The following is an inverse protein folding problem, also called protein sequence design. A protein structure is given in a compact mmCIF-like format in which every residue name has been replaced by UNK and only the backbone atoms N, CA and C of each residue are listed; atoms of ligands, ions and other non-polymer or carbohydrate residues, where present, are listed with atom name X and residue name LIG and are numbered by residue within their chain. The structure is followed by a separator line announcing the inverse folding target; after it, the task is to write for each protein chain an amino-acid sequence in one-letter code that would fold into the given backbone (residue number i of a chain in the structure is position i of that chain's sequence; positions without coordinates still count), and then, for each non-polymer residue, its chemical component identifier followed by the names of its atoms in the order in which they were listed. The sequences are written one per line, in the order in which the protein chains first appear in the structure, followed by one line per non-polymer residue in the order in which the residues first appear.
data_IF_150187964757
#
_entry.id   IF_150187964757
#
_cell.length_a   1.000
_cell.length_b   1.000
_cell.length_c   1.000
_cell.angle_alpha   90.00
_cell.angle_beta   90.00
_cell.angle_gamma   90.00
#
_symmetry.space_group_name_H-M   'P 1'
#
loop_
_entity.id
_entity.type
_entity.pdbx_description
1 polymer ?
#
# COMPACT_ATOMS: atom_id res chain seq x y z
N UNK A 1 -20.47 14.32 -23.32
CA UNK A 1 -19.37 14.03 -22.04
C UNK A 1 -18.03 14.24 -22.28
N UNK A 2 -17.60 15.60 -21.93
CA UNK A 2 -15.91 15.88 -22.07
C UNK A 2 -15.30 15.00 -21.50
N UNK A 3 -13.76 14.98 -22.61
CA UNK A 3 -12.51 14.12 -22.13
C UNK A 3 -12.03 14.59 -20.84
N UNK A 4 -12.34 15.48 -20.42
CA UNK A 4 -12.26 16.12 -19.24
C UNK A 4 -12.54 15.94 -18.16
N UNK A 5 -13.54 15.54 -18.00
CA UNK A 5 -14.80 14.80 -16.83
C UNK A 5 -13.55 13.30 -16.66
N UNK A 6 -13.23 12.21 -17.43
CA UNK A 6 -12.19 11.30 -17.24
C UNK A 6 -11.03 11.48 -16.63
N UNK A 7 -10.62 13.21 -16.63
CA UNK A 7 -9.08 13.15 -16.21
C UNK A 7 -9.33 14.01 -14.60
N UNK A 8 -10.64 14.13 -14.20
CA UNK A 8 -10.91 14.54 -13.19
C UNK A 8 -10.51 13.62 -11.68
N UNK A 9 -9.57 14.37 -11.03
CA UNK A 9 -8.59 14.13 -10.14
C UNK A 9 -9.38 12.84 -9.38
N UNK A 10 -10.64 13.10 -8.67
CA UNK A 10 -11.36 12.89 -7.87
C UNK A 10 -12.12 11.27 -8.38
N UNK A 11 -12.15 11.87 -9.82
CA UNK A 11 -13.15 10.68 -10.14
C UNK A 11 -12.64 8.80 -10.30
N UNK A 12 -11.28 8.73 -10.52
CA UNK A 12 -10.72 7.49 -10.04
C UNK A 12 -10.28 6.82 -8.79
N UNK A 13 -10.43 7.72 -7.83
CA UNK A 13 -10.18 7.65 -6.78
C UNK A 13 -12.15 7.06 -6.34
N UNK A 14 -12.87 8.04 -6.37
CA UNK A 14 -14.40 7.78 -6.56
C UNK A 14 -14.80 6.24 -7.22
N UNK A 15 -14.60 5.74 -7.95
CA UNK A 15 -15.01 4.89 -8.79
C UNK A 15 -14.49 3.74 -7.88
N UNK A 16 -12.62 3.73 -7.80
CA UNK A 16 -12.47 2.81 -7.16
C UNK A 16 -13.14 2.44 -5.40
N UNK A 17 -13.58 3.82 -4.67
CA UNK A 17 -13.94 3.96 -3.82
C UNK A 17 -15.44 3.06 -3.62
N UNK A 18 -15.80 3.34 -4.66
CA UNK A 18 -17.46 2.82 -4.77
C UNK A 18 -17.50 1.38 -5.15
N UNK A 19 -16.56 0.94 -5.85
CA UNK A 19 -15.90 -0.25 -6.26
C UNK A 19 -15.89 -1.45 -5.23
N UNK A 20 -14.85 -0.63 -4.13
CA UNK A 20 -14.91 -1.29 -2.89
C UNK A 20 -15.58 -2.03 -2.42
N UNK A 21 -16.90 -0.79 -2.03
CA UNK A 21 -17.74 -0.79 -1.18
C UNK A 21 -18.87 -2.00 -1.92
N UNK A 22 -19.09 -2.14 -3.34
CA UNK A 22 -19.15 -3.25 -3.67
C UNK A 22 -18.74 -4.60 -3.43
N UNK A 23 -17.47 -4.56 -3.87
CA UNK A 23 -16.86 -5.82 -3.31
C UNK A 23 -16.78 -6.36 -2.18
N UNK A 24 -17.19 -5.42 -0.89
CA UNK A 24 -17.37 -5.29 0.41
C UNK A 24 -18.52 -5.66 0.49
N UNK A 25 -19.26 -5.18 0.28
CA UNK A 25 -21.06 -5.62 0.33
C UNK A 25 -21.11 -7.32 0.36
N UNK A 26 -20.83 -7.35 -0.89
CA UNK A 26 -20.91 -8.67 -2.25
C UNK A 26 -20.42 -9.49 -1.84
N UNK A 27 -19.11 -9.41 -2.27
CA UNK A 27 -18.01 -10.50 -2.58
C UNK A 27 -16.77 -10.38 -1.62
N UNK A 28 -16.81 -9.93 0.07
CA UNK A 28 -15.84 -9.70 0.83
C UNK A 28 -14.68 -10.52 1.21
N UNK A 29 -14.98 -11.98 0.61
CA UNK A 29 -14.16 -13.19 0.62
C UNK A 29 -13.19 -12.37 -1.03
N UNK A 30 -13.50 -12.42 -1.58
CA UNK A 30 -12.43 -11.74 -2.79
C UNK A 30 -11.61 -10.35 -2.78
N UNK A 31 -12.06 -9.86 -1.42
CA UNK A 31 -11.66 -8.39 -1.43
C UNK A 31 -10.10 -8.86 -1.09
N UNK A 32 -9.86 -9.11 0.08
CA UNK A 32 -8.40 -8.74 1.03
C UNK A 32 -7.66 -10.18 -0.30
N UNK A 33 -7.73 -11.78 -0.11
CA UNK A 33 -7.20 -12.32 -1.02
C UNK A 33 -6.09 -11.76 -2.76
N UNK A 34 -7.47 -11.28 -3.49
CA UNK A 34 -7.13 -10.96 -4.77
C UNK A 34 -7.11 -9.35 -5.01
N UNK A 35 -8.22 -8.93 -4.79
CA UNK A 35 -8.42 -7.17 -5.64
C UNK A 35 -7.62 -6.28 -4.28
N UNK A 36 -7.88 -6.57 -3.26
CA UNK A 36 -6.95 -5.39 -2.57
C UNK A 36 -5.14 -5.45 -3.19
N UNK A 37 -4.58 -6.36 -2.75
CA UNK A 37 -3.37 -6.52 -3.06
C UNK A 37 -3.23 -6.63 -4.69
N UNK A 38 -3.94 -6.90 -5.43
CA UNK A 38 -3.49 -6.53 -6.65
C UNK A 38 -3.75 -5.20 -7.38
N UNK A 39 -4.00 -4.42 -6.60
CA UNK A 39 -4.46 -2.78 -6.70
C UNK A 39 -3.51 -2.62 -6.13
N UNK A 40 -2.56 -2.64 -5.22
CA UNK A 40 -1.63 -1.90 -4.11
C UNK A 40 -0.18 -2.00 -5.05
N UNK A 41 0.10 -3.67 -5.57
CA UNK A 41 0.99 -3.79 -6.00
C UNK A 41 0.90 -3.37 -7.43
N UNK A 42 0.13 -2.99 -8.30
CA UNK A 42 -0.15 -2.20 -9.32
C UNK A 42 -0.21 -0.74 -9.18
N UNK A 43 -0.35 -0.23 -8.15
CA UNK A 43 -0.13 1.63 -7.59
C UNK A 43 1.48 1.63 -7.44
N UNK A 44 2.25 0.75 -6.31
CA UNK A 44 2.65 0.88 -6.04
C UNK A 44 4.13 0.52 -6.81
N UNK A 45 4.04 -0.92 -7.87
CA UNK A 45 4.90 -1.23 -8.73
C UNK A 45 4.95 -1.15 -9.83
N UNK A 46 3.95 -0.09 -9.99
CA UNK A 46 3.80 0.67 -11.63
C UNK A 46 4.81 2.18 -11.15
N UNK A 47 4.74 2.94 -10.19
CA UNK A 47 5.40 4.11 -9.45
C UNK A 47 6.63 3.34 -9.23
N UNK A 48 7.28 2.18 -9.03
CA UNK A 48 8.85 1.79 -8.87
C UNK A 48 8.97 1.93 -10.31
N UNK A 49 8.50 0.93 -11.52
CA UNK A 49 8.62 1.04 -12.60
C UNK A 49 8.53 2.17 -13.28
N UNK A 50 7.62 3.62 -13.18
CA UNK A 50 7.59 4.87 -13.70
C UNK A 50 9.31 5.39 -13.20
N UNK A 51 9.44 5.50 -11.70
CA UNK A 51 10.91 6.27 -11.32
C UNK A 51 12.32 5.24 -12.27
N UNK A 52 12.05 3.90 -12.49
CA UNK A 52 13.29 3.31 -13.20
C UNK A 52 13.24 3.59 -14.35
N UNK A 53 11.90 3.76 -15.10
CA UNK A 53 11.98 4.04 -16.82
C UNK A 53 12.20 5.45 -17.07
N UNK A 54 11.74 6.24 -16.02
CA UNK A 54 11.90 7.86 -16.31
C UNK A 54 11.50 8.31 -17.82
N UNK A 55 10.39 7.87 -18.54
CA UNK A 55 10.19 8.14 -19.82
C UNK A 55 9.24 8.98 -19.50
N UNK A 56 9.62 10.31 -20.75
CA UNK A 56 8.96 11.58 -20.18
C UNK A 56 7.41 11.33 -21.37
N UNK A 57 6.52 12.45 -20.51
CA UNK A 57 5.33 12.10 -21.05
C UNK A 57 5.28 13.15 -23.07
N UNK A 58 3.90 12.51 -23.29
CA UNK A 58 4.17 12.83 -24.96
C UNK A 58 4.19 14.94 -24.66
N UNK A 59 3.60 15.17 -24.30
CA UNK A 59 3.37 16.61 -23.92
C UNK A 59 4.65 17.26 -23.99
N UNK A 60 5.78 16.60 -23.09
CA UNK A 60 7.06 17.35 -22.70
C UNK A 60 7.34 17.49 -23.87
N UNK A 61 7.46 16.58 -24.80
CA UNK A 61 8.19 16.49 -26.18
C UNK A 61 7.86 17.29 -27.31
N UNK A 62 6.05 17.51 -26.86
CA UNK A 62 5.60 18.22 -28.12
C UNK A 62 4.09 18.83 -27.01
N UNK A 63 4.59 20.05 -26.73
CA UNK A 63 2.90 20.71 -26.04
C UNK A 63 1.73 20.43 -26.56
N UNK A 64 1.91 21.15 -28.28
CA UNK A 64 0.99 21.30 -28.49
C UNK A 64 -0.42 19.87 -28.80
N UNK A 65 -0.32 18.62 -28.50
CA UNK A 65 -1.18 17.65 -28.19
C UNK A 65 -1.77 17.54 -26.85
N UNK A 66 -1.09 18.39 -25.95
CA UNK A 66 -1.69 18.33 -24.86
C UNK A 66 -3.60 18.86 -24.80
N UNK A 67 -4.31 17.74 -24.67
CA UNK A 67 -5.90 18.41 -24.63
C UNK A 67 -6.23 19.25 -23.35
N UNK A 68 -7.10 20.01 -23.58
CA UNK A 68 -7.76 20.41 -22.21
C UNK A 68 -7.61 19.78 -20.97
N UNK A 69 -6.97 20.03 -20.37
CA UNK A 69 -6.85 19.43 -18.85
C UNK A 69 -6.78 19.90 -17.94
N UNK A 70 -7.34 19.56 -16.73
CA UNK A 70 -7.30 20.86 -15.52
C UNK A 70 -5.67 20.40 -14.44
N UNK A 71 -5.93 19.15 -14.90
CA UNK A 71 -4.24 18.64 -14.10
C UNK A 71 -3.73 18.13 -14.88
N UNK A 72 -2.41 18.75 -15.02
CA UNK A 72 -0.98 18.22 -15.50
C UNK A 72 0.18 17.56 -14.68
N UNK A 73 -0.19 15.83 -15.22
CA UNK A 73 0.79 15.01 -14.46
C UNK A 73 2.13 15.72 -14.58
N UNK A 74 2.91 15.86 -13.62
CA UNK A 74 4.13 15.94 -13.14
C UNK A 74 5.22 14.38 -13.06
N UNK A 75 5.10 13.39 -12.98
CA UNK A 75 5.48 12.28 -13.18
C UNK A 75 5.65 11.79 -14.40
N UNK A 76 6.54 10.69 -14.35
CA UNK A 76 7.19 10.27 -15.69
C UNK A 76 6.07 9.25 -16.46
N UNK A 77 5.91 9.10 -17.25
CA UNK A 77 4.80 8.54 -18.51
C UNK A 77 4.13 6.82 -18.11
N UNK A 78 5.71 6.13 -18.03
CA UNK A 78 5.44 4.64 -17.98
C UNK A 78 5.80 4.25 -16.96
N UNK A 79 4.71 2.82 -16.41
CA UNK A 79 3.23 2.66 -17.39
C UNK A 79 1.93 3.53 -16.78
N UNK A 80 1.22 3.85 -17.98
CA UNK A 80 0.11 4.62 -17.52
C UNK A 80 -0.64 3.66 -15.69
N UNK A 81 -0.69 4.22 -14.99
CA UNK A 81 -1.38 4.11 -13.46
C UNK A 81 -2.58 3.60 -14.04
N UNK A 82 -3.75 4.69 -14.34
CA UNK A 82 -5.21 4.70 -14.86
C UNK A 82 -5.14 3.73 -15.54
N UNK A 83 -4.25 3.53 -16.52
CA UNK A 83 -5.18 2.83 -17.45
C UNK A 83 -4.57 1.23 -16.35
N UNK A 84 -3.74 1.18 -15.62
CA UNK A 84 -3.37 -0.27 -15.11
C UNK A 84 -4.93 -0.24 -13.90
N UNK A 85 -5.07 0.73 -12.79
CA UNK A 85 -6.11 0.54 -12.10
C UNK A 85 -7.23 -0.01 -12.49
N UNK A 86 -7.33 0.82 -14.06
CA UNK A 86 -8.89 0.34 -14.76
C UNK A 86 -8.53 -1.03 -14.77
N UNK A 87 -7.86 -1.61 -15.44
CA UNK A 87 -8.16 -3.34 -15.60
C UNK A 87 -7.47 -3.94 -14.52
N UNK A 88 -6.84 -3.98 -13.51
CA UNK A 88 -7.48 -4.33 -12.38
C UNK A 88 -9.09 -4.47 -11.92
N UNK A 89 -9.76 -3.45 -12.16
CA UNK A 89 -11.03 -3.13 -11.97
C UNK A 89 -11.91 -4.24 -12.63
N UNK A 90 -11.78 -4.12 -14.61
CA UNK A 90 -11.99 -5.12 -15.61
C UNK A 90 -11.78 -6.51 -15.21
N UNK A 91 -10.79 -6.71 -14.59
CA UNK A 91 -10.76 -8.33 -13.97
C UNK A 91 -11.55 -8.44 -13.28
N UNK A 92 -11.44 -7.58 -12.21
CA UNK A 92 -12.23 -7.94 -11.07
C UNK A 92 -13.57 -8.26 -11.36
N UNK A 93 -14.47 -7.44 -12.38
CA UNK A 93 -15.56 -8.21 -13.31
C UNK A 93 -15.75 -9.01 -13.32
N UNK A 94 -14.96 -9.11 -14.45
CA UNK A 94 -14.44 -10.30 -15.21
C UNK A 94 -14.81 -11.60 -14.51
N UNK A 95 -14.09 -11.72 -13.07
CA UNK A 95 -14.51 -12.77 -12.18
C UNK A 95 -15.59 -12.90 -11.58
N UNK A 96 -15.78 -11.95 -11.02
CA UNK A 96 -16.75 -11.92 -10.28
C UNK A 96 -18.64 -12.08 -10.59
N UNK A 97 -18.54 -11.10 -11.48
CA UNK A 97 -19.86 -11.07 -12.77
C UNK A 97 -19.45 -11.23 -13.99
N UNK A 98 -19.28 -11.77 -14.44
CA UNK A 98 -18.93 -12.64 -15.69
C UNK A 98 -20.02 -11.92 -17.05
N UNK A 99 -21.09 -12.24 -16.40
CA UNK A 99 -22.44 -10.87 -17.46
C UNK A 99 -21.68 -9.74 -17.59
N UNK A 100 -20.97 -9.19 -17.24
CA UNK A 100 -20.81 -7.55 -16.84
C UNK A 100 -19.37 -7.49 -17.32
N UNK A 101 -18.84 -8.51 -18.04
CA UNK A 101 -17.59 -8.32 -18.54
C UNK A 101 -17.38 -7.72 -19.62
N UNK A 102 -18.21 -7.15 -20.72
CA UNK A 102 -18.15 -6.37 -21.68
C UNK A 102 -17.55 -4.73 -21.20
N UNK A 103 -19.03 -4.21 -19.99
CA UNK A 103 -18.89 -3.53 -19.44
C UNK A 103 -17.35 -2.87 -18.94
N UNK A 104 -16.49 -4.16 -17.80
CA UNK A 104 -15.16 -3.91 -17.49
C UNK A 104 -14.00 -3.64 -18.40
N UNK A 105 -14.45 -4.49 -19.65
CA UNK A 105 -13.77 -4.17 -20.97
C UNK A 105 -13.64 -2.63 -21.18
N UNK A 106 -15.01 -2.29 -21.66
CA UNK A 106 -15.29 -1.17 -22.30
C UNK A 106 -15.08 0.35 -21.47
N UNK A 107 -14.98 -0.15 -19.80
CA UNK A 107 -14.49 1.02 -19.24
C UNK A 107 -13.39 1.00 -18.84
N UNK A 108 -12.62 0.04 -18.77
CA UNK A 108 -10.87 0.21 -19.23
C UNK A 108 -9.96 0.58 -20.45
N UNK A 109 -10.79 0.32 -21.70
CA UNK A 109 -10.93 0.74 -22.82
C UNK A 109 -10.96 2.17 -22.86
N UNK A 110 -11.95 2.93 -22.39
CA UNK A 110 -12.40 4.23 -22.74
C UNK A 110 -11.04 5.23 -21.69
N UNK A 111 -11.25 4.64 -20.27
CA UNK A 111 -10.14 5.08 -19.55
C UNK A 111 -8.85 5.13 -20.53
N UNK A 112 -8.07 4.03 -20.92
CA UNK A 112 -6.94 3.96 -21.49
C UNK A 112 -7.19 4.96 -22.56
N UNK A 113 -7.80 5.06 -23.58
CA UNK A 113 -8.36 5.77 -24.88
C UNK A 113 -8.59 7.38 -24.26
N UNK A 114 -8.91 7.74 -23.34
CA UNK A 114 -8.46 9.41 -22.40
C UNK A 114 -7.29 9.85 -22.50
N UNK A 115 -6.08 8.86 -21.77
CA UNK A 115 -5.23 9.13 -21.60
C UNK A 115 -3.89 9.05 -22.49
N UNK A 116 -4.25 8.75 -23.77
CA UNK A 116 -4.31 9.11 -25.26
C UNK A 116 -4.66 10.18 -25.61
N UNK A 117 -5.33 10.50 -26.07
CA UNK A 117 -6.73 11.64 -26.51
C UNK A 117 -6.08 12.63 -25.96
N UNK A 118 -5.82 12.57 -24.55
CA UNK A 118 -5.12 14.14 -23.65
C UNK A 118 -4.20 14.07 -23.83
N UNK A 119 -3.24 13.51 -24.81
CA UNK A 119 -1.57 13.76 -25.20
C UNK A 119 -0.91 13.26 -23.50
N UNK A 120 -1.57 12.77 -22.63
CA UNK A 120 -0.95 12.18 -21.47
C UNK A 120 0.00 11.40 -21.16
N UNK A 121 -0.42 10.19 -22.02
CA UNK A 121 0.55 9.16 -22.36
C UNK A 121 0.54 9.12 -23.38
N UNK A 122 1.95 7.69 -23.86
CA UNK A 122 1.73 6.96 -25.54
C UNK A 122 1.06 5.53 -25.15
N UNK A 123 0.54 5.18 -26.34
CA UNK A 123 -0.18 4.22 -26.09
C UNK A 123 0.51 2.96 -25.67
N UNK A 124 1.89 2.59 -25.51
CA UNK A 124 2.77 1.93 -25.13
C UNK A 124 2.94 2.02 -23.97
N UNK A 125 2.89 3.16 -22.84
CA UNK A 125 2.47 3.50 -21.71
C UNK A 125 1.38 2.53 -21.30
N UNK A 126 0.08 2.93 -21.94
CA UNK A 126 -1.30 2.65 -21.74
C UNK A 126 -1.11 0.86 -21.69
N UNK A 127 -0.32 0.49 -23.02
CA UNK A 127 -0.62 -0.95 -22.89
C UNK A 127 0.47 -1.46 -21.67
N UNK A 128 1.98 -1.06 -20.99
CA UNK A 128 2.72 -1.27 -20.48
C UNK A 128 1.83 -1.22 -19.11
N UNK A 129 0.59 -0.61 -18.64
CA UNK A 129 -0.15 -0.45 -17.78
C UNK A 129 -1.54 -2.05 -17.55
N UNK A 130 -1.66 -2.32 -18.99
CA UNK A 130 -3.06 -2.73 -19.20
C UNK A 130 -2.30 -4.50 -18.74
N UNK A 131 -0.70 -4.71 -19.26
CA UNK A 131 -0.15 -5.51 -18.95
C UNK A 131 0.71 -6.20 -17.61
N UNK A 132 1.16 -5.08 -17.24
CA UNK A 132 1.36 -4.96 -15.68
C UNK A 132 0.36 -5.50 -14.98
N UNK A 133 -0.37 -4.98 -15.55
CA UNK A 133 -2.24 -4.94 -14.30
C UNK A 133 -2.63 -6.85 -14.43
N UNK A 134 -2.22 -6.88 -15.62
CA UNK A 134 -3.04 -8.39 -16.00
C UNK A 134 -2.12 -9.42 -15.38
N UNK A 135 -0.67 -8.84 -15.19
CA UNK A 135 0.55 -10.00 -14.95
C UNK A 135 0.29 -10.26 -13.19
N UNK A 136 0.19 -8.66 -12.48
CA UNK A 136 -0.49 -9.09 -11.03
C UNK A 136 -1.46 -9.23 -10.81
N UNK A 137 -3.00 -9.19 -11.17
CA UNK A 137 -3.90 -9.80 -10.97
C UNK A 137 -4.32 -11.00 -10.88
N UNK A 138 -3.61 -11.89 -11.81
CA UNK A 138 -3.55 -13.22 -12.18
C UNK A 138 -2.99 -13.78 -11.54
N UNK A 139 -1.55 -13.17 -11.08
CA UNK A 139 -1.09 -13.54 -9.99
C UNK A 139 -1.19 -13.93 -8.63
N UNK A 140 -2.03 -13.16 -8.20
CA UNK A 140 -2.82 -12.93 -7.13
C UNK A 140 -4.05 -13.97 -6.96
N UNK A 141 -4.55 -13.91 -7.95
CA UNK A 141 -5.92 -14.62 -8.65
C UNK A 141 -5.56 -16.26 -8.24
N UNK A 142 -4.35 -16.41 -8.76
CA UNK A 142 -3.69 -17.93 -8.98
C UNK A 142 -3.30 -18.27 -7.60
N UNK A 143 -2.38 -17.38 -6.98
CA UNK A 143 -2.28 -17.92 -5.31
C UNK A 143 -3.39 -17.97 -4.43
N UNK A 144 -4.22 -17.32 -4.68
CA UNK A 144 -5.96 -17.54 -3.81
C UNK A 144 -6.50 -18.92 -4.36
N UNK A 145 -6.30 -19.65 -5.45
CA UNK A 145 -6.54 -20.86 -5.70
C UNK A 145 -5.90 -21.40 -5.13
N UNK A 146 -5.19 -21.72 -4.40
CA UNK A 146 -4.19 -22.59 -3.60
C UNK A 146 -4.90 -23.09 -2.33
N UNK A 147 -4.71 -24.22 -1.82
CA UNK A 147 -5.63 -24.58 -0.11
C UNK A 147 -4.82 -23.76 0.58
N UNK A 148 -3.33 -23.05 0.57
CA UNK A 148 -2.92 -22.24 1.28
C UNK A 148 -3.52 -21.19 1.66
N UNK A 149 -4.20 -20.63 0.45
CA UNK A 149 -5.05 -19.00 0.53
C UNK A 149 -6.46 -18.88 1.10
N UNK A 150 -6.65 -20.37 1.06
CA UNK A 150 -8.16 -20.15 1.90
C UNK A 150 -8.00 -20.16 3.18
N UNK A 151 -6.79 -20.20 3.77
CA UNK A 151 -6.00 -20.17 5.43
C UNK A 151 -6.30 -18.38 5.25
N UNK A 152 -5.88 -17.93 4.74
CA UNK A 152 -6.00 -16.64 4.91
C UNK A 152 -7.07 -15.93 5.67
N UNK A 153 -8.22 -16.06 4.84
CA UNK A 153 -9.13 -15.63 5.52
C UNK A 153 -9.66 -15.90 7.15
N UNK A 154 -9.21 -16.99 7.23
CA UNK A 154 -9.57 -17.81 8.69
C UNK A 154 -8.50 -17.52 9.40
N UNK A 155 -7.14 -16.72 9.29
CA UNK A 155 -6.19 -16.50 10.12
C UNK A 155 -6.06 -15.13 10.32
N UNK A 156 -6.35 -15.04 11.62
CA UNK A 156 -6.90 -13.35 12.56
C UNK A 156 -5.36 -13.18 12.35
N UNK A 157 -3.84 -13.49 12.54
CA UNK A 157 -2.87 -12.73 12.46
C UNK A 157 -2.50 -12.27 11.15
N UNK A 158 -2.81 -13.33 9.82
CA UNK A 158 -2.75 -13.28 8.05
C UNK A 158 -3.70 -12.06 8.02
N UNK A 159 -4.39 -11.79 8.33
CA UNK A 159 -5.74 -10.75 7.94
C UNK A 159 -5.07 -9.69 8.85
N UNK A 160 -4.72 -9.28 9.47
CA UNK A 160 -4.58 -8.13 10.15
C UNK A 160 -2.92 -7.62 9.82
N UNK A 161 -1.86 -9.08 9.18
CA UNK A 161 -1.17 -8.01 8.77
C UNK A 161 -1.24 -7.26 7.28
N UNK A 162 -2.32 -8.07 6.76
CA UNK A 162 -2.51 -8.05 5.05
C UNK A 162 -3.13 -6.17 5.37
N UNK A 163 -3.90 -5.94 5.91
CA UNK A 163 -4.90 -4.77 6.79
C UNK A 163 -3.20 -3.75 6.61
N UNK A 164 -2.61 -4.08 7.78
CA UNK A 164 -1.58 -3.26 7.91
C UNK A 164 -0.24 -2.61 6.79
N UNK A 165 0.04 -4.12 6.11
CA UNK A 165 0.84 -3.91 4.66
C UNK A 165 -0.03 -2.60 3.92
N UNK A 166 -1.56 -3.02 4.01
CA UNK A 166 -1.90 -2.25 2.77
C UNK A 166 -2.19 -0.74 3.09
N UNK A 167 -2.73 -0.45 4.38
CA UNK A 167 -3.14 0.67 5.49
C UNK A 167 -1.34 1.41 5.05
N UNK A 168 -0.04 1.02 5.38
CA UNK A 168 1.06 1.02 5.52
C UNK A 168 1.57 1.77 4.36
N UNK A 169 0.97 0.81 2.73
CA UNK A 169 1.48 1.28 1.71
C UNK A 169 0.41 2.40 0.72
N UNK A 170 -0.52 2.56 1.22
CA UNK A 170 -1.61 3.25 0.59
C UNK A 170 -1.00 5.02 1.81
N UNK A 171 -0.59 4.75 2.82
CA UNK A 171 -0.06 5.86 3.64
C UNK A 171 1.06 6.73 3.11
N UNK A 172 1.44 5.68 3.20
CA UNK A 172 3.32 6.44 2.70
C UNK A 172 3.10 6.85 0.67
N UNK A 173 2.24 5.93 0.03
CA UNK A 173 2.11 6.33 -1.37
C UNK A 173 1.15 7.68 -1.36
N UNK A 174 0.70 8.01 -0.05
CA UNK A 174 -0.59 9.23 0.23
C UNK A 174 0.41 10.36 0.80
N UNK A 175 1.79 10.09 1.28
CA UNK A 175 2.51 11.03 1.77
C UNK A 175 3.61 11.56 1.01
N UNK A 176 3.99 10.43 0.18
CA UNK A 176 4.74 10.71 -1.08
C UNK A 176 4.59 11.26 -2.20
N UNK A 177 3.64 11.43 -2.26
CA UNK A 177 2.68 11.97 -3.74
C UNK A 177 1.80 13.15 -3.25
N UNK A 178 1.88 13.91 -1.69
CA UNK A 178 1.48 15.03 -1.11
C UNK A 178 0.13 15.22 -1.14
N UNK A 179 -0.66 14.20 -1.78
CA UNK A 179 -2.13 13.91 -1.40
C UNK A 179 -2.31 14.09 0.02
N UNK A 180 -1.64 13.31 0.87
CA UNK A 180 -1.69 13.10 2.14
C UNK A 180 -0.67 14.39 3.16
N UNK A 181 -0.95 16.02 2.96
CA UNK A 181 0.06 16.85 3.38
C UNK A 181 0.28 16.77 5.19
N UNK A 182 1.43 17.01 5.64
CA UNK A 182 1.52 16.89 7.01
C UNK A 182 0.27 17.74 7.97
N UNK A 183 0.08 18.46 7.25
CA UNK A 183 -1.76 19.28 8.18
C UNK A 183 -2.58 18.68 7.80
N UNK A 184 -3.04 17.89 6.65
CA UNK A 184 -4.18 16.71 6.47
C UNK A 184 -4.04 15.49 7.05
N UNK A 185 -2.53 15.02 7.73
CA UNK A 185 -1.99 14.19 8.28
C UNK A 185 -2.58 13.87 9.75
N UNK A 186 -1.96 15.13 10.15
CA UNK A 186 -2.49 15.48 11.40
C UNK A 186 -4.39 15.56 11.76
N UNK A 187 -4.67 16.37 11.26
CA UNK A 187 -6.05 16.30 11.19
C UNK A 187 -6.73 15.23 11.04
N UNK A 188 -6.34 14.03 10.19
CA UNK A 188 -6.83 12.50 10.26
C UNK A 188 -6.55 11.63 11.21
N UNK A 189 -5.15 11.71 11.81
CA UNK A 189 -4.83 11.57 12.90
C UNK A 189 -5.43 11.60 14.26
N UNK A 190 -5.68 12.91 14.57
CA UNK A 190 -6.97 13.05 15.50
C UNK A 190 -8.09 12.82 15.24
N UNK A 191 -9.29 12.84 14.44
CA UNK A 191 -10.01 12.50 13.85
C UNK A 191 -10.45 11.30 13.92
N UNK A 192 -9.60 10.35 13.54
CA UNK A 192 -9.03 8.49 14.04
C UNK A 192 -9.24 8.46 15.55
N UNK A 193 -8.66 9.23 16.24
CA UNK A 193 -8.34 9.46 17.65
C UNK A 193 -9.55 9.46 18.26
N UNK A 194 -10.11 10.83 17.92
CA UNK A 194 -11.26 11.12 18.67
C UNK A 194 -12.72 10.01 17.98
N UNK A 195 -12.68 9.36 16.99
CA UNK A 195 -13.55 8.19 16.68
C UNK A 195 -13.32 7.14 17.25
N UNK A 196 -11.99 6.75 17.49
CA UNK A 196 -11.63 5.42 18.43
C UNK A 196 -12.26 5.93 19.43
N UNK A 197 -11.36 7.08 20.53
CA UNK A 197 -12.28 7.11 22.01
C UNK A 197 -13.66 7.09 21.31
N UNK A 198 -14.49 7.74 21.27
CA UNK A 198 -15.78 7.62 21.50
C UNK A 198 -16.53 6.44 20.96
N UNK A 199 -15.97 5.73 19.87
CA UNK A 199 -16.45 4.43 19.97
C UNK A 199 -15.93 3.57 20.81
N UNK A 200 -14.81 3.63 22.00
CA UNK A 200 -14.47 3.15 22.78
C UNK A 200 -15.61 3.14 24.05
N UNK A 201 -16.23 5.04 24.40
CA UNK A 201 -16.88 5.33 24.97
C UNK A 201 -18.60 5.00 25.24
N UNK A 202 -18.86 5.00 23.68
CA UNK A 202 -20.02 5.04 23.43
C UNK A 202 -19.67 3.87 21.89
N UNK A 203 -19.92 2.38 22.84
CA UNK A 203 -19.33 1.40 21.28
C UNK A 203 -20.75 1.26 20.24
N UNK A 204 -20.15 2.17 18.95
CA UNK A 204 -21.08 1.55 17.91
C UNK A 204 -20.78 0.34 17.36
N UNK A 205 -21.72 -0.61 17.29
CA UNK A 205 -21.64 -1.96 16.65
C UNK A 205 -20.91 -1.92 15.54
N UNK A 206 -21.29 -1.55 14.18
CA UNK A 206 -20.98 -2.14 12.95
C UNK A 206 -19.26 -1.46 12.56
N UNK A 207 -18.88 -0.72 13.53
CA UNK A 207 -17.51 0.02 13.73
C UNK A 207 -16.65 -1.13 15.17
N UNK A 208 -17.35 -1.59 16.22
CA UNK A 208 -16.60 -2.76 16.99
C UNK A 208 -16.49 -3.96 16.11
N UNK A 209 -17.61 -4.38 15.49
CA UNK A 209 -17.44 -5.86 14.53
C UNK A 209 -16.46 -5.58 13.58
N UNK A 210 -16.34 -4.93 12.80
CA UNK A 210 -15.10 -3.83 12.15
C UNK A 210 -14.10 -4.41 12.94
N UNK A 211 -13.76 -3.60 14.01
CA UNK A 211 -12.46 -3.59 14.45
C UNK A 211 -12.15 -5.14 14.77
N UNK A 212 -12.75 -6.03 15.42
CA UNK A 212 -12.75 -6.78 16.27
C UNK A 212 -12.62 -8.10 15.26
N UNK A 213 -12.66 -7.79 13.91
CA UNK A 213 -12.62 -8.61 12.38
C UNK A 213 -11.30 -9.24 12.80
N UNK A 214 -10.57 -7.63 12.88
CA UNK A 214 -8.93 -7.59 12.57
C UNK A 214 -8.12 -7.66 13.95
N UNK A 215 -8.53 -7.78 14.96
CA UNK A 215 -8.29 -8.00 16.68
C UNK A 215 -7.97 -9.48 17.15
N UNK A 216 -6.38 -9.46 17.66
CA UNK A 216 -6.37 -10.82 18.00
C UNK A 216 -7.05 -10.92 19.49
N UNK A 217 -7.10 -12.23 19.84
CA UNK A 217 -8.31 -12.61 20.69
C UNK A 217 -6.83 -12.96 22.21
N UNK A 218 -7.16 -12.50 23.32
CA UNK A 218 -8.16 -12.18 23.84
C UNK A 218 -8.16 -10.47 23.31
N UNK A 219 -9.49 -9.97 23.26
CA UNK A 219 -9.47 -8.46 22.75
C UNK A 219 -8.82 -7.73 23.54
N UNK A 220 -8.10 -6.52 23.00
CA UNK A 220 -7.58 -5.21 24.19
C UNK A 220 -8.46 -4.62 25.00
N UNK A 221 -8.07 -4.43 25.69
CA UNK A 221 -8.60 -3.09 26.87
C UNK A 221 -9.31 -2.03 25.57
N UNK A 222 -8.45 -1.47 25.18
CA UNK A 222 -8.48 -0.70 24.08
C UNK A 222 -8.96 -0.83 22.45
N UNK A 223 -9.95 -1.36 21.57
CA UNK A 223 -9.96 -1.80 20.53
C UNK A 223 -9.85 -0.95 19.25
N UNK A 224 -8.95 -0.90 18.53
CA UNK A 224 -8.22 -0.45 17.26
C UNK A 224 -6.52 -0.10 17.91
N UNK A 225 -6.32 -0.10 19.10
CA UNK A 225 -4.87 0.22 19.20
C UNK A 225 -3.63 0.29 18.57
N UNK A 226 -3.84 -1.02 17.73
CA UNK A 226 -2.53 -1.64 16.30
C UNK A 226 -2.74 -0.28 15.39
N UNK A 227 -3.70 0.09 14.82
CA UNK A 227 -3.38 1.04 13.74
C UNK A 227 -4.09 2.32 14.54
N UNK A 228 -3.92 3.09 15.97
CA UNK A 228 -3.69 4.25 15.88
C UNK A 228 -2.41 4.34 16.27
N UNK A 229 -1.79 3.43 17.16
CA UNK A 229 -0.32 3.51 17.03
C UNK A 229 0.38 3.57 15.91
N UNK A 230 0.20 2.99 14.71
CA UNK A 230 0.44 2.90 13.08
C UNK A 230 0.48 4.35 12.70
N UNK A 231 -0.33 4.98 12.91
CA UNK A 231 -1.11 6.53 11.89
C UNK A 231 0.22 7.15 13.10
N UNK A 232 0.17 7.54 14.59
CA UNK A 232 0.35 8.57 15.40
C UNK A 232 1.72 7.84 14.65
N UNK A 233 3.05 7.03 15.08
CA UNK A 233 4.09 7.01 14.90
C UNK A 233 4.69 7.22 13.11
N UNK A 234 3.78 6.91 11.90
CA UNK A 234 3.70 7.72 11.09
C UNK A 234 3.78 8.62 10.68
N UNK A 235 2.84 10.05 11.67
CA UNK A 235 2.59 11.35 11.43
C UNK A 235 4.01 11.80 11.87
N UNK A 236 4.41 10.78 13.57
CA UNK A 236 5.58 11.91 13.84
C UNK A 236 6.96 11.63 13.00
N UNK A 237 6.86 10.65 12.12
CA UNK A 237 7.95 10.18 11.28
C UNK A 237 7.64 11.35 10.07
N UNK A 238 6.81 11.65 9.68
CA UNK A 238 6.65 12.84 8.59
C UNK A 238 6.67 14.11 9.33
N UNK A 239 6.66 14.36 10.38
CA UNK A 239 6.65 15.75 11.14
C UNK A 239 8.17 16.24 11.51
N UNK A 240 8.70 14.53 12.17
CA UNK A 240 10.74 15.26 12.40
C UNK A 240 11.53 14.63 11.04
N UNK A 241 11.30 13.90 10.22
CA UNK A 241 11.79 13.16 9.00
C UNK A 241 11.77 14.39 7.65
N UNK A 242 13.14 14.03 6.70
CA UNK A 242 12.97 14.33 5.45
C UNK A 242 12.00 13.93 4.96
N UNK A 243 10.95 14.39 3.87
CA UNK A 243 9.86 13.47 3.31
C UNK A 243 10.59 11.83 2.76
N UNK A 244 11.87 11.91 2.05
CA UNK A 244 11.66 10.51 1.50
C UNK A 244 12.45 9.49 2.86
N UNK A 245 12.56 9.97 3.85
CA UNK A 245 13.24 8.97 4.98
C UNK A 245 11.83 8.95 5.87
N UNK A 246 11.14 9.58 5.96
CA UNK A 246 9.26 9.27 6.58
C UNK A 246 9.02 8.19 5.52
N UNK A 247 9.26 8.35 4.20
CA UNK A 247 8.55 7.31 3.49
C UNK A 247 9.01 5.84 3.65
N UNK A 248 10.51 6.06 3.35
CA UNK A 248 11.07 4.17 4.12
C UNK A 248 10.94 4.23 5.54
N UNK A 249 10.96 4.91 6.23
CA UNK A 249 10.26 4.44 7.79
C UNK A 249 8.94 4.01 8.15
N UNK A 250 7.78 4.95 6.85
CA UNK A 250 6.89 4.12 6.86
C UNK A 250 6.94 2.25 6.58
N UNK A 251 7.24 2.68 5.22
CA UNK A 251 7.94 1.44 4.64
C UNK A 251 7.95 0.14 5.06
N UNK A 252 9.10 0.81 6.14
CA UNK A 252 9.77 -0.11 7.00
C UNK A 252 8.76 -0.85 8.03
N UNK A 253 7.80 -0.09 8.62
CA UNK A 253 7.02 -0.73 9.41
C UNK A 253 5.82 -1.67 8.63
N UNK A 254 5.38 -0.95 7.24
CA UNK A 254 4.46 -1.52 7.16
C UNK A 254 4.93 -3.09 5.94
N UNK A 255 5.71 -2.58 5.44
CA UNK A 255 6.34 -3.98 4.40
C UNK A 255 6.78 -5.03 5.41
N UNK A 256 7.83 -4.29 6.16
CA UNK A 256 8.77 -5.41 7.24
C UNK A 256 8.22 -6.28 7.97
N UNK A 257 7.25 -6.15 9.23
CA UNK A 257 6.52 -6.62 9.81
C UNK A 257 5.61 -7.26 9.21
N UNK A 258 4.67 -7.06 8.07
CA UNK A 258 4.21 -7.56 7.49
C UNK A 258 4.70 -8.71 6.78
N UNK A 259 5.74 -8.48 5.93
CA UNK A 259 6.45 -9.60 5.15
C UNK A 259 7.09 -11.06 5.78
N UNK A 260 7.68 -10.30 7.36
CA UNK A 260 8.38 -10.94 8.52
C UNK A 260 7.23 -12.16 9.33
N UNK A 261 6.28 -11.52 9.47
CA UNK A 261 4.92 -12.43 9.71
C UNK A 261 3.89 -13.19 8.82
N UNK A 262 4.34 -13.09 7.59
CA UNK A 262 3.80 -13.56 6.36
C UNK A 262 4.31 -14.73 5.78
N UNK A 263 5.98 -14.39 5.82
CA UNK A 263 6.99 -15.53 5.60
C UNK A 263 7.13 -16.16 6.71
N UNK A 264 6.81 -15.76 8.41
CA UNK A 264 6.80 -16.67 8.97
C UNK A 264 5.94 -17.90 9.23
N UNK A 265 4.49 -17.46 8.55
CA UNK A 265 3.56 -18.31 8.88
C UNK A 265 3.83 -19.61 7.69
N UNK A 266 4.01 -18.87 6.72
CA UNK A 266 4.77 -19.67 5.70
C UNK A 266 5.88 -20.99 5.57
N UNK A 267 7.03 -20.40 6.20
CA UNK A 267 8.17 -21.29 6.24
C UNK A 267 8.04 -21.63 7.58
N UNK A 268 7.58 -21.59 8.66
CA UNK A 268 7.41 -21.99 9.81
C UNK A 268 6.15 -23.01 10.56
N UNK A 269 5.88 -24.21 9.85
CA UNK A 269 5.85 -25.01 10.45
C UNK A 269 6.05 -25.88 11.55
N UNK A 270 6.84 -25.00 12.41
CA UNK A 270 7.96 -25.57 13.47
C UNK A 270 8.58 -23.81 14.15
N UNK A 271 9.12 -23.98 15.70
CA UNK A 271 9.79 -22.95 16.08
C UNK A 271 11.35 -22.97 15.62
N UNK A 272 11.88 -23.65 14.57
CA UNK A 272 13.48 -23.49 14.20
C UNK A 272 13.61 -22.13 14.21
N UNK A 273 14.58 -21.74 15.09
CA UNK A 273 15.31 -20.51 14.74
C UNK A 273 16.00 -20.19 13.39
N UNK A 274 16.06 -20.92 12.04
CA UNK A 274 16.55 -21.10 11.38
C UNK A 274 15.53 -20.41 9.99
N UNK A 275 14.30 -20.79 10.83
CA UNK A 275 13.08 -20.40 9.76
C UNK A 275 12.73 -19.01 10.84
N UNK A 276 12.93 -18.46 11.66
CA UNK A 276 12.68 -17.29 12.39
C UNK A 276 13.56 -16.73 10.97
N UNK A 277 15.34 -16.79 11.28
CA UNK A 277 15.87 -15.90 10.27
C UNK A 277 15.58 -15.44 8.44
N UNK A 278 15.09 -16.78 8.00
CA UNK A 278 14.37 -16.99 7.06
C UNK A 278 13.21 -16.30 6.51
N UNK A 279 12.40 -15.70 7.63
CA UNK A 279 11.06 -14.70 7.67
C UNK A 279 11.78 -13.19 7.63
N UNK A 280 12.70 -13.47 8.70
CA UNK A 280 13.61 -11.81 8.98
C UNK A 280 14.18 -11.44 7.51
N UNK A 281 15.05 -12.02 6.88
CA UNK A 281 15.83 -11.96 5.40
C UNK A 281 14.93 -11.74 4.72
N UNK A 282 13.66 -12.40 4.12
CA UNK A 282 12.76 -12.30 3.40
C UNK A 282 12.18 -10.50 3.49
N UNK A 283 12.01 -10.23 4.60
CA UNK A 283 11.45 -9.24 5.37
C UNK A 283 12.35 -7.97 4.91
N UNK A 284 13.95 -7.84 5.21
CA UNK A 284 14.56 -6.78 4.99
C UNK A 284 14.77 -7.19 3.24
N UNK A 285 14.95 -7.97 2.06
CA UNK A 285 14.55 -8.26 1.15
C UNK A 285 13.71 -7.16 0.69
N UNK A 286 12.34 -7.32 0.68
CA UNK A 286 10.81 -6.49 0.51
C UNK A 286 10.84 -5.36 0.75
N UNK A 287 11.66 -4.62 1.76
CA UNK A 287 11.66 -3.68 3.22
C UNK A 287 12.97 -2.24 1.65
N UNK A 288 13.99 -3.55 1.54
CA UNK A 288 15.32 -2.90 0.70
C UNK A 288 14.59 -2.45 -0.44
N UNK A 289 13.95 -3.44 -1.16
CA UNK A 289 13.54 -3.31 -2.69
C UNK A 289 12.76 -1.98 -2.65
N UNK A 290 11.49 -1.96 -1.82
CA UNK A 290 10.13 -0.84 -1.77
C UNK A 290 11.16 0.51 -1.71
N UNK A 291 12.21 0.42 -0.50
CA UNK A 291 12.77 1.81 -0.05
C UNK A 291 14.18 2.40 -1.01
N UNK A 292 14.32 1.51 -1.83
CA UNK A 292 15.31 1.94 -3.12
C UNK A 292 14.85 3.35 -4.10
N UNK A 293 13.55 3.49 -4.18
CA UNK A 293 13.44 4.73 -4.91
C UNK A 293 13.46 6.22 -3.75
N UNK A 294 13.75 6.00 -3.06
CA UNK A 294 13.70 7.23 -2.00
C UNK A 294 15.07 7.08 -0.64
N UNK A 295 15.87 6.06 -0.97
CA UNK A 295 17.28 6.67 -0.34
C UNK A 295 18.03 5.53 -1.12
N UNK A 296 19.38 5.79 -0.98
CA UNK A 296 20.23 5.27 -1.59
C UNK A 296 20.95 3.84 -0.47
N UNK A 297 21.37 2.71 -0.83
CA UNK A 297 21.63 1.55 -0.52
C UNK A 297 22.68 1.67 0.48
N UNK A 298 23.62 2.14 0.75
CA UNK A 298 24.65 2.83 1.58
C UNK A 298 23.58 3.47 2.90
N UNK A 299 22.42 3.87 2.63
CA UNK A 299 22.03 4.59 3.85
C UNK A 299 20.72 3.10 4.35
N UNK A 300 20.06 2.55 3.75
CA UNK A 300 19.14 1.71 3.67
C UNK A 300 19.61 0.51 4.66
N UNK A 301 20.40 0.21 4.67
CA UNK A 301 21.17 -1.28 4.47
C UNK A 301 21.43 -1.18 6.15
N UNK A 302 22.19 -0.01 6.44
CA UNK A 302 22.01 -0.06 8.33
C UNK A 302 20.58 -0.01 8.98
N UNK A 303 20.30 1.00 8.11
CA UNK A 303 18.63 1.15 8.58
C UNK A 303 17.50 -0.18 8.97
N UNK A 304 17.76 -1.05 7.81
CA UNK A 304 16.86 -2.23 7.60
C UNK A 304 17.51 -3.45 8.45
N UNK A 305 18.87 -3.23 8.56
CA UNK A 305 19.60 -4.06 9.25
C UNK A 305 19.12 -4.14 10.87
N UNK A 306 19.09 -2.88 11.21
CA UNK A 306 18.93 -2.51 12.28
C UNK A 306 17.58 -2.80 13.27
N UNK A 307 16.70 -2.41 12.42
CA UNK A 307 15.11 -2.28 12.62
C UNK A 307 14.80 -4.14 12.14
N UNK A 308 15.80 -5.10 11.61
CA UNK A 308 15.37 -6.45 11.43
C UNK A 308 15.99 -6.93 12.77
N UNK A 309 16.94 -6.52 13.18
CA UNK A 309 17.19 -7.01 14.57
C UNK A 309 16.64 -6.81 15.66
N UNK A 310 16.33 -5.33 15.85
CA UNK A 310 15.21 -5.04 16.73
C UNK A 310 13.91 -6.08 17.19
N UNK A 311 13.42 -6.00 15.19
CA UNK A 311 12.28 -6.82 15.66
C UNK A 311 12.07 -8.71 15.66
N UNK A 312 13.14 -9.25 15.42
CA UNK A 312 13.62 -10.24 16.02
C UNK A 312 14.12 -10.19 17.41
N UNK A 313 14.98 -9.41 18.16
CA UNK A 313 15.49 -9.64 19.61
C UNK A 313 13.84 -9.16 20.32
N UNK A 314 12.98 -8.94 20.13
CA UNK A 314 11.65 -8.57 20.92
C UNK A 314 12.19 -7.63 21.85
N UNK A 315 12.31 -6.45 21.97
CA UNK A 315 12.71 -5.34 23.25
C UNK A 315 11.99 -5.44 24.09
N UNK A 316 12.35 -5.30 25.53
CA UNK A 316 11.02 -4.86 26.97
C UNK A 316 11.86 -4.28 27.59
N UNK A 317 10.66 -3.23 27.89
CA UNK A 317 10.82 -2.20 28.50
C UNK A 317 9.74 -2.46 30.13
N UNK A 318 10.97 -3.10 31.50
CA UNK A 318 9.92 -3.50 32.88
C UNK A 318 9.23 -4.69 32.14
N UNK A 319 9.41 -5.87 31.86
CA UNK A 319 8.80 -6.44 31.29
C UNK A 319 7.49 -6.93 30.52
N UNK A 320 7.62 -5.25 29.56
CA UNK A 320 6.62 -5.12 28.93
C UNK A 320 7.08 -5.44 27.31
N UNK A 321 6.94 -5.48 26.20
CA UNK A 321 7.26 -5.52 25.17
C UNK A 321 7.18 -4.54 24.40
N UNK A 322 8.00 -3.89 23.67
CA UNK A 322 8.04 -2.78 23.32
C UNK A 322 6.76 -2.94 21.74
N UNK A 323 5.94 -1.73 21.48
CA UNK A 323 4.97 -1.89 20.52
C UNK A 323 5.98 -1.83 19.16
N UNK A 324 6.36 -2.57 18.56
CA UNK A 324 6.96 -2.10 17.65
C UNK A 324 6.34 -1.32 16.31
N UNK A 325 5.08 -1.16 16.26
CA UNK A 325 4.03 0.07 15.76
C UNK A 325 4.52 1.09 16.02
N UNK A 326 5.01 1.24 17.19
CA UNK A 326 5.90 2.66 17.84
C UNK A 326 7.23 2.95 17.53
N UNK A 327 8.14 2.35 17.79
CA UNK A 327 9.67 2.73 17.68
C UNK A 327 10.15 1.76 16.08
N UNK A 328 9.56 1.13 15.12
CA UNK A 328 10.44 0.98 14.13
C UNK A 328 10.46 2.04 13.04
N UNK A 329 9.12 3.10 12.56
CA UNK A 329 9.64 3.80 11.81
C UNK A 329 10.53 4.88 12.51
N UNK A 330 10.74 5.27 13.87
CA UNK A 330 11.48 6.23 14.33
C UNK A 330 12.89 5.48 14.54
N UNK A 331 13.16 4.46 15.07
CA UNK A 331 14.55 4.03 14.56
C UNK A 331 14.71 3.84 13.26
N UNK A 332 14.23 3.55 12.14
CA UNK A 332 14.58 3.52 10.81
C UNK A 332 14.59 4.83 10.12
N UNK A 333 14.22 6.06 10.68
CA UNK A 333 14.49 7.05 10.27
C UNK A 333 15.59 8.19 10.57
N UNK A 334 15.83 7.60 11.76
CA UNK A 334 17.01 8.22 12.83
C UNK A 334 18.10 7.53 12.25
N UNK A 335 18.18 5.98 12.08
CA UNK A 335 19.57 5.30 11.71
C UNK A 335 20.23 6.06 9.82
N UNK A 336 19.05 6.42 9.32
CA UNK A 336 19.13 6.85 7.98
C UNK A 336 19.93 8.03 8.25
N UNK A 337 19.00 8.94 9.41
CA UNK A 337 19.98 10.15 9.23
C UNK A 337 21.04 10.07 9.30
N UNK A 338 21.55 8.94 10.51
CA UNK A 338 22.73 9.15 11.26
C UNK A 338 24.27 8.42 10.41
N UNK A 339 23.45 7.17 9.22
CA UNK A 339 23.77 7.18 7.80
C UNK A 339 24.58 8.26 6.98
N UNK A 340 23.66 8.90 6.74
CA UNK A 340 23.89 10.26 5.93
C UNK A 340 24.57 10.74 6.19
N UNK A 341 24.71 11.27 7.71
CA UNK A 341 26.14 12.53 8.36
C UNK A 341 27.24 11.44 8.58
N UNK A 342 27.40 10.28 8.56
CA UNK A 342 28.72 8.96 8.43
C UNK A 342 29.11 8.98 7.31
N UNK A 343 28.55 8.80 6.14
CA UNK A 343 28.13 8.56 4.57
C UNK A 343 28.79 9.85 3.68
N UNK A 344 28.09 11.11 3.48
CA UNK A 344 28.27 11.77 3.09
C UNK A 344 29.81 12.71 3.61
#
# INVERSE_FOLDING_TARGET
MSLAILNSPWLLPALVGLFVFFILKFKKEFFLPIFAPALIFTLFGGKVVKDLTQISRPFVENPTILGVTANIPTDFAFPSLHAAVATVIAWTIIVLWPKFSPLGFLGAFLVAYSRVALGLHHVTDVAGGFFFATAVFWSFYSLSQTKSASDWGKNINLRRKIVHLFYGLSLALAINYQILTPRYFTLFTFLLTILLLLNHLLPFVPLNNLIIYFERKPLPKFLGAGPLLFTWSSLIATLVFPLPVATVAILSLAVGDSVNAIAGYYLNNGHSLKKRWSAAFASAIATTTVSLPYAPLKFLAPAILTTTILEFSEPKINNKRINDNLFIPLVTGGVILLAEKIFT
#
